data_IF_625616866656
#
_entry.id   IF_625616866656
#
_cell.length_a   1.000
_cell.length_b   1.000
_cell.length_c   1.000
_cell.angle_alpha   90.00
_cell.angle_beta   90.00
_cell.angle_gamma   90.00
#
_symmetry.space_group_name_H-M   'P 1'
#
loop_
_entity.id
_entity.type
_entity.pdbx_description
1 polymer ?
#
# COMPACT_ATOMS: atom_id res chain seq x y z
N UNK A 1 10.49 -1.05 -26.87
CA UNK A 1 9.31 -0.32 -25.89
C UNK A 1 8.94 -0.91 -24.87
N UNK A 2 8.86 -0.81 -23.81
CA UNK A 2 8.56 -1.38 -22.16
C UNK A 2 6.67 -2.18 -23.22
N UNK A 3 6.25 -2.96 -22.48
CA UNK A 3 4.81 -2.81 -22.53
C UNK A 3 4.03 -2.28 -22.06
N UNK A 4 3.07 -1.50 -22.25
CA UNK A 4 1.91 -0.64 -21.20
C UNK A 4 1.43 -1.65 -20.35
N UNK A 5 1.35 -2.80 -20.19
CA UNK A 5 0.77 -3.76 -19.17
C UNK A 5 1.69 -4.74 -18.78
N UNK A 6 1.58 -5.02 -17.18
CA UNK A 6 2.09 -6.41 -16.72
C UNK A 6 1.04 -7.50 -16.36
N UNK A 7 1.40 -8.86 -16.69
CA UNK A 7 0.29 -9.68 -16.53
C UNK A 7 0.97 -10.59 -15.36
N UNK A 8 -0.12 -10.92 -14.15
CA UNK A 8 -0.05 -11.92 -13.47
C UNK A 8 -0.93 -12.82 -13.48
N UNK A 9 -1.15 -13.76 -12.73
CA UNK A 9 -2.00 -15.12 -12.80
C UNK A 9 -3.42 -15.06 -12.93
N UNK A 10 -3.95 -14.11 -12.18
CA UNK A 10 -5.40 -13.81 -12.33
C UNK A 10 -5.71 -12.82 -12.89
N UNK A 11 -4.47 -11.54 -13.15
CA UNK A 11 -5.01 -10.43 -13.86
C UNK A 11 -4.06 -9.61 -14.42
N UNK A 12 -4.27 -8.69 -15.18
CA UNK A 12 -3.57 -7.63 -15.99
C UNK A 12 -3.52 -6.31 -15.69
N UNK A 13 -2.39 -6.03 -15.01
CA UNK A 13 -2.47 -4.75 -15.11
C UNK A 13 -1.67 -3.03 -15.83
N UNK A 14 -2.36 -2.67 -16.81
CA UNK A 14 -2.68 -1.81 -17.79
C UNK A 14 -1.84 -0.38 -16.97
N UNK A 15 -0.70 -0.21 -16.63
CA UNK A 15 -0.05 1.20 -16.54
C UNK A 15 -0.06 2.66 -17.49
N UNK A 16 -0.46 2.64 -19.02
CA UNK A 16 0.25 3.70 -19.81
C UNK A 16 -0.84 5.20 -19.22
N UNK A 17 -1.56 5.30 -18.62
CA UNK A 17 -2.01 6.61 -18.26
C UNK A 17 -1.68 6.97 -16.79
N UNK A 18 -1.14 6.18 -15.81
CA UNK A 18 -0.90 6.82 -14.91
C UNK A 18 0.96 6.95 -14.62
N UNK A 19 1.23 7.52 -13.36
CA UNK A 19 2.94 8.29 -13.58
C UNK A 19 3.95 7.06 -12.94
N UNK A 20 3.33 5.92 -12.21
CA UNK A 20 3.69 4.96 -11.78
C UNK A 20 3.41 3.59 -12.51
N UNK A 21 4.56 3.56 -12.69
CA UNK A 21 4.65 1.83 -13.66
C UNK A 21 4.47 0.54 -12.11
N UNK A 22 3.78 -0.14 -12.89
CA UNK A 22 4.24 -1.53 -12.00
C UNK A 22 5.57 -1.82 -11.26
N UNK A 23 5.45 -1.49 -9.96
CA UNK A 23 6.82 -1.68 -9.57
C UNK A 23 6.98 -2.66 -7.94
N UNK A 24 8.06 -2.76 -7.94
CA UNK A 24 8.06 -3.94 -6.76
C UNK A 24 7.41 -3.40 -5.22
N UNK A 25 7.34 -2.32 -4.72
CA UNK A 25 7.03 -1.78 -3.69
C UNK A 25 5.49 -2.24 -3.70
N UNK A 26 4.29 -2.01 -4.68
CA UNK A 26 3.04 -1.97 -5.19
C UNK A 26 2.90 -3.57 -5.07
N UNK A 27 3.66 -4.10 -5.54
CA UNK A 27 3.56 -6.06 -5.19
C UNK A 27 4.48 -6.27 -4.18
N UNK A 28 5.13 -6.10 -3.31
CA UNK A 28 5.24 -6.24 -2.19
C UNK A 28 4.39 -5.87 -0.75
N UNK A 29 3.58 -4.83 -1.00
CA UNK A 29 2.43 -4.17 0.03
C UNK A 29 1.36 -4.91 -0.15
N UNK A 30 1.02 -5.36 -1.83
CA UNK A 30 -0.21 -6.27 -2.40
C UNK A 30 -0.40 -7.57 -1.67
N UNK A 31 1.47 -8.54 -1.68
CA UNK A 31 1.19 -9.53 -1.59
C UNK A 31 1.12 -9.52 0.49
N UNK A 32 2.31 -8.71 0.85
CA UNK A 32 2.29 -8.96 2.85
C UNK A 32 1.17 -8.26 3.40
N UNK A 33 0.56 -7.56 2.78
CA UNK A 33 -0.41 -7.05 3.87
C UNK A 33 -1.31 -7.66 4.75
N UNK A 34 -1.20 -7.72 5.88
CA UNK A 34 -2.08 -8.20 6.45
C UNK A 34 -3.50 -7.74 6.41
N UNK A 35 -4.43 -8.83 6.45
CA UNK A 35 -5.70 -9.10 6.08
C UNK A 35 -6.92 -9.31 7.25
N UNK A 36 -7.27 -8.96 7.45
CA UNK A 36 -8.37 -9.15 8.78
C UNK A 36 -9.26 -9.87 8.29
N UNK A 37 -9.60 -10.85 8.90
CA UNK A 37 -10.78 -12.05 8.60
C UNK A 37 -11.96 -11.59 9.49
N UNK A 38 -12.70 -10.80 8.99
CA UNK A 38 -14.28 -10.71 9.10
C UNK A 38 -15.53 -10.97 7.80
N UNK A 39 -16.28 -10.99 8.28
CA UNK A 39 -17.70 -11.59 7.39
C UNK A 39 -17.97 -10.42 6.07
N UNK A 40 -17.15 -9.91 6.48
CA UNK A 40 -17.30 -8.44 5.26
C UNK A 40 -16.21 -7.66 5.63
N UNK A 41 -15.29 -7.78 4.01
CA UNK A 41 -13.64 -6.51 4.14
C UNK A 41 -13.84 -5.49 3.97
N UNK A 42 -14.22 -4.29 4.06
CA UNK A 42 -14.26 -2.99 3.88
C UNK A 42 -12.30 -2.08 3.64
N UNK A 43 -12.49 -1.93 2.12
CA UNK A 43 -10.45 -1.88 2.25
C UNK A 43 -10.34 -0.38 1.58
N UNK A 44 -9.76 0.48 1.98
CA UNK A 44 -9.12 1.76 1.31
C UNK A 44 -7.61 1.87 1.15
N UNK A 45 -7.98 2.14 -0.11
CA UNK A 45 -6.68 1.96 -1.46
C UNK A 45 -6.26 3.59 -1.40
N UNK A 46 -5.03 4.29 -0.73
CA UNK A 46 -4.73 5.46 -0.70
C UNK A 46 -3.73 5.92 -2.23
N UNK A 47 -3.80 6.65 -2.67
CA UNK A 47 -3.06 6.68 -4.10
C UNK A 47 -3.46 5.19 -4.54
N UNK A 48 -3.88 5.23 -5.37
CA UNK A 48 -4.59 4.22 -5.80
C UNK A 48 -3.45 3.83 -7.21
N UNK A 49 -2.88 4.57 -8.03
CA UNK A 49 -2.02 4.66 -9.62
C UNK A 49 -2.81 3.83 -10.30
N UNK A 50 -2.09 2.61 -10.40
CA UNK A 50 -2.79 1.62 -11.62
C UNK A 50 -3.95 0.55 -10.81
N UNK A 51 -3.90 0.79 -9.23
CA UNK A 51 -4.99 -0.13 -9.16
C UNK A 51 -4.36 -1.61 -8.61
N UNK A 52 -3.10 -1.81 -8.64
CA UNK A 52 -2.34 -3.00 -8.39
C UNK A 52 -2.67 -3.60 -7.37
N UNK A 53 -2.70 -2.53 -6.28
CA UNK A 53 -2.44 -3.20 -4.73
C UNK A 53 -4.31 -3.44 -3.94
N UNK A 54 -4.94 -2.70 -5.01
CA UNK A 54 -6.31 -3.20 -4.97
C UNK A 54 -6.64 -4.24 -5.68
N UNK A 55 -6.13 -4.51 -6.62
CA UNK A 55 -6.53 -5.59 -7.25
C UNK A 55 -5.21 -7.05 -6.82
N UNK A 56 -4.43 -7.05 -6.22
CA UNK A 56 -3.80 -8.47 -5.60
C UNK A 56 -4.84 -8.61 -4.18
N UNK A 57 -5.40 -7.46 -3.40
CA UNK A 57 -5.77 -7.69 -2.24
C UNK A 57 -7.36 -8.14 -3.01
N UNK A 58 -7.68 -7.84 -3.99
CA UNK A 58 -9.24 -8.73 -4.34
C UNK A 58 -8.90 -10.29 -4.57
N UNK A 59 -7.83 -10.53 -5.13
CA UNK A 59 -7.53 -11.65 -5.58
C UNK A 59 -7.16 -12.46 -3.74
N UNK A 60 -6.58 -12.00 -3.09
CA UNK A 60 -5.95 -13.05 -1.96
C UNK A 60 -7.71 -12.87 -0.99
N UNK A 61 -8.09 -11.97 -0.88
CA UNK A 61 -9.56 -11.92 -0.17
C UNK A 61 -11.04 -13.41 -0.68
N UNK A 62 -10.43 -13.05 -2.53
CA UNK A 62 -11.23 -14.22 -2.91
C UNK A 62 -10.94 -15.39 -3.07
N UNK A 63 -9.42 -15.88 -2.51
CA UNK A 63 -9.01 -17.54 -2.46
C UNK A 63 -9.15 -18.00 -0.77
N UNK A 64 -8.95 -16.19 0.31
CA UNK A 64 -9.34 -16.76 1.60
C UNK A 64 -10.24 -17.94 2.07
N UNK A 65 -11.49 -17.51 2.14
CA UNK A 65 -12.89 -17.34 1.90
C UNK A 65 -14.09 -17.38 0.95
N UNK A 66 -14.32 -17.96 -0.23
CA UNK A 66 -14.80 -17.95 -1.29
C UNK A 66 -16.32 -17.16 -0.79
N UNK A 67 -17.29 -16.87 0.39
CA UNK A 67 -17.95 -16.76 1.34
C UNK A 67 -17.85 -15.11 1.79
N UNK A 68 -16.73 -14.59 1.80
CA UNK A 68 -16.30 -13.23 2.43
C UNK A 68 -16.77 -12.55 1.57
N UNK A 69 -17.58 -11.56 1.68
CA UNK A 69 -17.98 -10.52 1.07
C UNK A 69 -16.99 -9.00 1.58
N UNK A 70 -16.41 -7.94 0.16
CA UNK A 70 -15.48 -7.60 0.33
C UNK A 70 -15.69 -5.89 -0.47
N UNK A 71 -15.08 -4.83 0.14
CA UNK A 71 -15.28 -3.65 -1.07
C UNK A 71 -14.16 -3.16 -0.67
N UNK A 72 -13.57 -2.68 -2.56
CA UNK A 72 -12.31 -1.70 -1.67
C UNK A 72 -12.41 -0.89 -2.60
N UNK A 73 -12.38 0.22 -1.90
CA UNK A 73 -12.61 1.90 -2.23
C UNK A 73 -11.49 2.53 -2.52
N UNK A 74 -10.84 2.75 -3.44
CA UNK A 74 -9.69 3.45 -4.53
C UNK A 74 -9.69 5.16 -4.32
N UNK A 75 -8.65 5.53 -4.20
CA UNK A 75 -9.13 7.53 -3.80
C UNK A 75 -7.32 7.76 -4.64
N UNK A 76 -7.53 8.97 -5.19
CA UNK A 76 -5.87 9.50 -5.84
C UNK A 76 -6.83 10.78 -6.06
N UNK A 77 -5.59 11.54 -6.00
CA UNK A 77 -5.43 13.17 -6.82
C UNK A 77 -5.57 13.51 -8.58
N UNK A 78 -4.85 11.99 -9.28
CA UNK A 78 -4.60 11.86 -10.28
C UNK A 78 -5.68 11.66 -11.11
N UNK A 79 -6.52 11.73 -12.15
CA UNK A 79 -7.32 12.41 -12.78
C UNK A 79 -7.32 10.32 -13.82
N UNK A 80 -5.90 10.55 -14.20
CA UNK A 80 -5.09 9.46 -15.14
C UNK A 80 -5.03 8.15 -14.57
N UNK A 81 -4.75 7.97 -12.90
CA UNK A 81 -4.45 7.11 -12.32
C UNK A 81 -5.70 6.59 -12.19
N UNK A 82 -7.10 7.11 -11.57
CA UNK A 82 -8.19 6.81 -11.19
C UNK A 82 -8.91 6.54 -13.19
N UNK A 83 -8.60 6.78 -13.94
CA UNK A 83 -9.41 6.82 -14.96
C UNK A 83 -8.40 4.64 -15.32
N UNK A 84 -7.05 4.52 -14.85
CA UNK A 84 -6.36 3.83 -15.27
C UNK A 84 -6.95 2.07 -14.57
N UNK A 85 -7.03 3.35 -13.03
CA UNK A 85 -7.47 1.54 -11.93
C UNK A 85 -8.86 1.01 -12.07
N UNK A 86 -9.60 2.03 -12.80
CA UNK A 86 -10.91 1.86 -13.32
C UNK A 86 -10.78 0.94 -14.69
N UNK A 87 -10.45 1.40 -15.59
CA UNK A 87 -10.13 0.37 -16.74
C UNK A 87 -9.51 -0.93 -16.17
N UNK A 88 -8.83 -1.17 -15.68
CA UNK A 88 -8.09 -2.60 -15.06
C UNK A 88 -8.80 -3.39 -13.83
N UNK A 89 -10.16 -2.40 -13.13
CA UNK A 89 -10.89 -3.22 -12.24
C UNK A 89 -12.00 -3.80 -12.93
N UNK A 90 -12.50 -2.98 -14.27
CA UNK A 90 -13.44 -3.65 -14.99
C UNK A 90 -12.98 -4.74 -16.01
N UNK A 91 -11.30 -5.00 -16.20
CA UNK A 91 -11.14 -6.00 -16.60
C UNK A 91 -10.68 -7.08 -15.72
N UNK A 92 -11.06 -7.10 -14.22
CA UNK A 92 -10.54 -7.89 -13.44
C UNK A 92 -12.00 -9.42 -13.32
N UNK A 93 -11.76 -10.47 -12.23
CA UNK A 93 -12.90 -11.10 -11.94
C UNK A 93 -13.34 -10.47 -10.74
N UNK A 94 -12.91 -9.38 -10.13
CA UNK A 94 -13.52 -8.78 -8.84
C UNK A 94 -13.92 -6.99 -9.50
N UNK A 95 -13.79 -7.31 -10.47
CA UNK A 95 -14.90 -5.88 -11.18
C UNK A 95 -15.87 -5.00 -10.11
N UNK A 96 -16.90 -6.18 -9.59
CA UNK A 96 -18.19 -5.78 -8.83
C UNK A 96 -17.45 -5.38 -7.42
N UNK A 97 -16.42 -5.75 -7.13
CA UNK A 97 -16.02 -5.31 -6.27
C UNK A 97 -15.40 -3.95 -5.32
N UNK A 98 -14.34 -3.34 -6.43
CA UNK A 98 -13.82 -2.63 -6.68
C UNK A 98 -14.34 -1.10 -7.00
N UNK A 99 -14.04 -0.23 -6.47
CA UNK A 99 -14.27 1.20 -7.05
C UNK A 99 -13.48 2.17 -6.76
N UNK A 100 -13.02 3.10 -7.62
CA UNK A 100 -12.35 3.88 -7.70
C UNK A 100 -12.63 5.71 -8.08
N UNK A 101 -12.13 6.57 -7.06
CA UNK A 101 -12.50 8.44 -7.40
C UNK A 101 -11.60 9.08 -7.33
N UNK A 102 -11.23 9.98 -7.75
CA UNK A 102 -10.76 11.16 -7.96
C UNK A 102 -10.97 12.37 -6.91
N UNK A 103 -10.16 12.19 -5.73
CA UNK A 103 -10.50 12.93 -4.58
C UNK A 103 -9.07 12.77 -3.19
N UNK A 104 -9.19 13.75 -2.74
CA UNK A 104 -7.49 13.87 -1.99
C UNK A 104 -8.18 12.91 -0.44
N UNK A 105 -7.04 12.88 -0.15
CA UNK A 105 -7.35 12.36 1.36
C UNK A 105 -7.80 12.91 2.40
N UNK A 106 -7.68 14.44 2.04
CA UNK A 106 -7.91 15.30 3.33
C UNK A 106 -9.78 15.49 2.92
N UNK A 107 -9.93 15.68 2.04
CA UNK A 107 -11.61 15.70 1.44
C UNK A 107 -12.36 14.59 2.09
N UNK A 108 -11.58 13.26 1.59
CA UNK A 108 -12.52 11.61 1.83
C UNK A 108 -12.98 11.78 3.35
N UNK A 109 -14.36 11.95 2.68
CA UNK A 109 -15.63 11.48 4.14
C UNK A 109 -15.70 9.80 3.59
N UNK A 110 -16.46 8.98 4.76
CA UNK A 110 -16.94 7.72 4.83
C UNK A 110 -18.08 7.93 5.88
N UNK A 111 -18.92 7.18 6.13
CA UNK A 111 -19.86 6.74 6.85
C UNK A 111 -19.18 5.39 7.36
N UNK A 112 -18.67 4.63 6.47
CA UNK A 112 -18.63 3.40 7.83
C UNK A 112 -16.76 3.69 7.59
N UNK A 113 -16.35 2.58 8.34
CA UNK A 113 -14.84 2.82 8.62
C UNK A 113 -14.31 1.66 7.93
N UNK A 114 -12.86 1.71 7.71
CA UNK A 114 -11.96 0.49 6.81
C UNK A 114 -11.06 -0.64 7.83
N UNK A 115 -11.85 -1.72 7.70
CA UNK A 115 -10.54 -2.91 8.33
C UNK A 115 -9.57 -2.76 7.98
N UNK A 116 -9.06 -2.52 7.08
CA UNK A 116 -7.77 -2.57 5.76
C UNK A 116 -7.70 -1.12 5.20
N UNK A 117 -6.55 -0.35 5.53
CA UNK A 117 -6.31 0.92 4.94
C UNK A 117 -4.91 0.47 4.53
N UNK A 118 -4.37 0.60 2.97
CA UNK A 118 -3.33 0.55 2.30
C UNK A 118 -2.88 1.41 1.52
N UNK A 119 -1.54 2.01 1.68
CA UNK A 119 -0.93 2.76 1.07
C UNK A 119 0.24 2.88 0.77
N UNK A 120 0.91 3.06 -0.71
CA UNK A 120 2.15 3.38 -1.41
C UNK A 120 2.35 4.93 -1.98
N UNK A 121 2.84 5.82 -0.77
CA UNK A 121 2.70 6.99 -0.94
C UNK A 121 4.05 7.19 -1.81
N UNK A 122 3.77 8.59 -2.45
CA UNK A 122 4.95 9.05 -3.17
C UNK A 122 6.41 9.63 -1.81
N UNK A 123 7.23 8.92 -2.53
CA UNK A 123 8.36 9.27 -1.47
C UNK A 123 8.92 10.98 -1.57
N UNK A 124 8.29 10.99 -0.43
CA UNK A 124 9.13 12.47 0.38
C UNK A 124 10.59 12.16 0.22
N UNK A 125 11.77 12.75 -1.12
CA UNK A 125 12.63 13.32 -0.85
C UNK A 125 12.88 14.03 0.55
N UNK A 126 13.15 13.74 1.61
CA UNK A 126 13.80 15.15 2.64
C UNK A 126 15.11 14.77 2.24
N UNK A 127 15.24 15.41 0.82
CA UNK A 127 16.99 16.04 0.83
C UNK A 127 17.22 17.50 1.93
N UNK A 128 18.34 17.12 2.85
CA UNK A 128 18.61 17.60 3.41
C UNK A 128 19.43 18.85 3.15
N UNK A 129 18.73 19.41 1.81
CA UNK A 129 20.04 20.64 1.20
C UNK A 129 18.76 21.46 0.45
N UNK A 130 18.65 22.61 1.01
CA UNK A 130 17.74 23.46 0.87
C UNK A 130 16.45 24.06 1.50
N UNK A 131 16.61 24.53 2.30
CA UNK A 131 15.53 25.13 3.34
C UNK A 131 14.47 25.35 2.61
N UNK A 132 14.59 26.80 1.61
CA UNK A 132 14.30 27.65 0.78
C UNK A 132 13.39 27.00 -0.41
N UNK A 133 13.64 25.54 -0.93
CA UNK A 133 13.28 24.94 -1.66
C UNK A 133 12.11 23.54 -0.96
N UNK A 134 13.03 23.26 -0.27
CA UNK A 134 11.62 22.31 0.57
C UNK A 134 10.17 23.27 0.92
N UNK A 135 10.28 24.43 1.49
CA UNK A 135 9.78 25.87 1.43
C UNK A 135 8.72 25.99 0.44
N UNK A 136 9.12 26.06 -0.70
CA UNK A 136 9.02 25.99 -2.17
C UNK A 136 7.75 24.97 -2.66
N UNK A 137 8.18 23.73 -2.32
CA UNK A 137 7.73 22.66 -2.54
C UNK A 137 6.69 22.22 -1.96
N UNK A 138 6.93 22.82 -0.34
CA UNK A 138 5.42 22.57 0.29
C UNK A 138 4.48 23.39 0.13
N UNK A 139 4.24 24.04 -1.28
CA UNK A 139 3.51 25.48 -0.99
C UNK A 139 2.30 24.86 -2.46
N UNK A 140 3.38 23.75 -3.12
CA UNK A 140 2.18 23.16 -3.67
C UNK A 140 1.14 22.33 -3.12
N UNK A 141 0.19 22.68 -3.13
CA UNK A 141 -1.00 21.81 -2.29
C UNK A 141 -1.53 20.23 -2.82
N UNK A 142 -0.54 19.70 -3.33
CA UNK A 142 -0.33 18.23 -4.13
C UNK A 142 0.12 17.11 -3.57
N UNK A 143 0.75 17.53 -2.41
CA UNK A 143 1.34 16.66 -1.93
C UNK A 143 0.99 15.93 -0.40
N UNK A 144 0.46 14.85 -0.78
CA UNK A 144 -0.18 14.27 1.29
C UNK A 144 1.39 13.81 1.84
N UNK A 145 1.54 14.61 2.87
CA UNK A 145 2.55 14.13 3.97
C UNK A 145 2.68 12.90 5.07
N UNK A 146 3.22 12.45 5.16
CA UNK A 146 3.01 11.83 6.55
C UNK A 146 2.33 11.46 7.20
N UNK A 147 1.97 12.98 7.97
CA UNK A 147 1.11 13.63 9.35
C UNK A 147 -0.14 13.19 8.52
N UNK A 148 -0.25 14.05 7.27
CA UNK A 148 -1.76 13.95 6.93
C UNK A 148 -2.20 12.48 6.82
N UNK A 149 -1.48 11.85 6.13
CA UNK A 149 -1.78 10.02 5.44
C UNK A 149 -2.06 9.60 7.25
N UNK A 150 -1.49 9.49 7.82
CA UNK A 150 -1.66 8.99 9.44
C UNK A 150 -3.24 9.48 9.82
N UNK A 151 -2.68 10.73 10.11
CA UNK A 151 -3.97 11.04 10.58
C UNK A 151 -5.38 11.11 9.93
N UNK A 152 -5.73 11.45 8.65
CA UNK A 152 -6.80 10.81 7.65
C UNK A 152 -7.01 9.65 8.07
N UNK A 153 -6.30 8.62 7.96
CA UNK A 153 -5.99 7.00 7.88
C UNK A 153 -6.42 6.22 9.25
N UNK A 154 -6.05 7.09 10.11
CA UNK A 154 -6.20 6.77 11.54
C UNK A 154 -7.87 7.34 12.01
N UNK A 155 -8.80 8.42 11.64
CA UNK A 155 -9.50 9.12 11.15
C UNK A 155 -10.74 8.07 10.63
N UNK A 156 -10.55 7.09 9.66
CA UNK A 156 -10.87 6.25 8.68
C UNK A 156 -10.98 4.74 9.51
N UNK A 157 -10.11 4.34 9.84
CA UNK A 157 -10.11 2.94 10.02
C UNK A 157 -10.68 2.31 11.46
N UNK A 158 -11.23 1.22 11.26
CA UNK A 158 -12.34 0.86 12.01
C UNK A 158 -11.27 0.61 13.23
N UNK A 159 -11.90 -0.09 14.38
CA UNK A 159 -11.55 -0.34 15.95
C UNK A 159 -10.47 -1.47 15.24
N UNK A 160 -10.66 -2.63 14.83
CA UNK A 160 -9.93 -3.58 14.87
C UNK A 160 -9.20 -3.34 13.56
N UNK A 161 -9.28 -2.63 12.78
CA UNK A 161 -8.71 -2.44 11.61
C UNK A 161 -6.76 -2.50 11.32
N UNK A 162 -6.48 -2.61 10.16
CA UNK A 162 -5.03 -2.86 9.57
C UNK A 162 -4.81 -1.21 9.11
N UNK A 163 -3.90 -0.32 9.04
CA UNK A 163 -2.90 0.62 8.30
C UNK A 163 -1.95 -0.01 7.42
N UNK A 164 -1.65 -0.77 6.42
CA UNK A 164 -0.16 -1.03 6.11
C UNK A 164 0.38 -0.10 4.86
N UNK A 165 1.24 0.33 5.12
CA UNK A 165 2.18 0.84 4.42
C UNK A 165 3.92 0.34 3.95
N UNK A 166 3.72 0.67 2.51
CA UNK A 166 5.10 0.71 2.11
C UNK A 166 6.12 1.96 2.06
N UNK A 167 7.29 2.01 2.96
CA UNK A 167 7.94 3.27 2.89
C UNK A 167 9.18 3.62 2.67
N UNK A 168 10.15 4.25 2.44
CA UNK A 168 11.58 3.99 2.50
C UNK A 168 12.23 3.92 4.14
N UNK A 169 13.23 3.07 4.09
CA UNK A 169 13.66 2.84 5.94
C UNK A 169 13.83 3.96 6.41
N UNK A 170 14.25 4.86 5.61
CA UNK A 170 14.64 5.89 6.98
C UNK A 170 13.58 6.53 7.23
N UNK A 171 11.95 6.49 6.88
CA UNK A 171 10.83 6.65 7.16
C UNK A 171 10.64 6.04 8.51
N UNK A 172 11.22 5.28 9.24
CA UNK A 172 10.51 4.62 10.22
C UNK A 172 10.43 4.75 11.60
N UNK A 173 11.76 5.80 11.82
CA UNK A 173 11.08 6.48 13.62
C UNK A 173 10.02 7.42 13.20
N UNK A 174 10.26 8.42 12.25
CA UNK A 174 9.00 9.26 11.62
C UNK A 174 7.60 9.14 11.31
N UNK A 175 7.16 7.79 10.75
CA UNK A 175 6.26 7.71 10.87
C UNK A 175 5.16 7.13 12.31
N UNK A 176 6.11 5.70 12.95
CA UNK A 176 6.24 5.56 14.05
C UNK A 176 5.40 6.73 15.23
N UNK A 177 6.41 7.08 15.31
CA UNK A 177 6.05 8.69 16.40
C UNK A 177 4.53 9.24 15.52
N UNK A 178 4.46 9.75 14.49
CA UNK A 178 3.03 10.13 13.98
C UNK A 178 2.15 9.63 14.11
N UNK A 179 2.56 7.99 14.01
CA UNK A 179 1.26 6.78 13.96
C UNK A 179 0.49 7.07 15.55
N UNK A 180 1.34 6.64 16.44
CA UNK A 180 1.23 6.97 18.28
C UNK A 180 0.55 8.37 18.44
N UNK A 181 0.75 8.78 17.88
CA UNK A 181 -0.01 10.28 17.95
C UNK A 181 -1.49 10.18 17.87
N UNK A 182 -1.42 9.81 17.00
CA UNK A 182 -3.17 9.05 16.54
C UNK A 182 -3.78 7.88 17.00
N UNK A 183 -2.88 7.17 18.37
CA UNK A 183 -3.51 6.02 19.22
C UNK A 183 -3.05 4.94 18.06
N UNK A 184 -2.31 4.72 16.85
CA UNK A 184 -1.81 3.43 16.37
C UNK A 184 -0.50 3.05 16.54
N UNK A 185 -0.27 1.54 16.78
CA UNK A 185 0.83 1.00 17.25
C UNK A 185 1.16 0.11 16.33
N UNK A 186 2.46 -0.32 15.91
CA UNK A 186 3.14 -1.28 15.10
C UNK A 186 2.47 -2.42 15.43
N UNK A 187 2.26 -3.47 14.92
CA UNK A 187 2.20 -4.41 15.08
C UNK A 187 2.62 -5.56 13.95
N UNK A 188 3.45 -5.27 12.81
CA UNK A 188 4.40 -5.75 11.71
C UNK A 188 5.13 -5.01 11.15
N UNK A 189 6.62 -5.45 10.82
CA UNK A 189 7.75 -4.45 10.60
C UNK A 189 8.44 -5.46 9.86
N UNK A 190 8.48 -5.41 8.42
CA UNK A 190 9.33 -5.98 7.49
C UNK A 190 10.23 -5.41 6.96
N UNK A 191 11.73 -5.68 7.50
CA UNK A 191 12.61 -4.84 6.38
C UNK A 191 13.03 -6.05 5.05
N UNK A 192 12.79 -4.51 3.98
CA UNK A 192 13.42 -4.97 2.87
C UNK A 192 14.82 -4.72 1.89
N UNK A 193 15.43 -5.89 2.07
CA UNK A 193 16.66 -5.78 1.22
C UNK A 193 16.77 -5.90 -0.13
N UNK A 194 17.73 -5.57 -1.13
CA UNK A 194 17.65 -5.42 -2.44
C UNK A 194 18.95 -7.45 -1.98
N UNK A 195 19.24 -7.62 -1.61
CA UNK A 195 20.14 -8.70 -1.71
C UNK A 195 21.00 -8.80 0.11
N UNK A 196 20.80 -9.86 0.83
CA UNK A 196 22.05 -10.27 1.63
C UNK A 196 22.87 -8.95 2.14
N UNK A 197 23.96 -8.53 2.83
CA UNK A 197 24.96 -7.67 2.84
C UNK A 197 24.38 -6.48 2.53
N UNK A 198 23.09 -6.15 1.85
CA UNK A 198 23.00 -4.20 1.69
C UNK A 198 22.32 -4.30 2.60
N UNK A 199 21.97 -2.66 3.23
CA UNK A 199 21.13 -2.27 4.38
C UNK A 199 19.86 -1.93 3.68
N UNK A 200 18.43 -2.28 4.28
CA UNK A 200 17.15 -2.15 3.87
C UNK A 200 16.86 -0.99 3.17
N UNK A 201 16.18 -0.81 2.12
CA UNK A 201 15.66 0.42 1.30
C UNK A 201 14.28 0.59 1.59
N UNK A 202 13.34 -0.33 2.36
CA UNK A 202 11.98 -0.06 1.68
C UNK A 202 11.71 -0.78 3.53
N UNK A 203 10.59 -0.17 3.86
CA UNK A 203 9.57 -1.18 5.27
C UNK A 203 8.64 -1.29 4.55
N UNK A 204 7.74 -2.60 5.01
CA UNK A 204 6.75 -2.72 5.37
C UNK A 204 6.29 -3.02 6.54
N UNK A 205 5.08 -1.84 6.93
CA UNK A 205 4.79 -1.95 8.06
C UNK A 205 3.04 -1.91 8.46
N UNK A 206 2.44 -2.16 9.36
CA UNK A 206 1.70 -2.50 9.65
C UNK A 206 0.99 -2.03 10.87
N UNK A 207 0.19 -1.28 11.04
CA UNK A 207 -0.24 -0.49 12.37
C UNK A 207 -1.93 -0.73 12.91
N UNK A 208 -2.15 -1.23 14.22
CA UNK A 208 -3.43 -1.16 14.82
C UNK A 208 -3.74 -0.18 15.77
N UNK A 209 -4.94 -0.37 16.17
CA UNK A 209 -5.35 0.67 17.33
C UNK A 209 -4.88 0.31 19.14
N UNK A 210 -4.97 -1.08 18.65
CA UNK A 210 -4.31 -1.98 20.19
C UNK A 210 -3.20 -1.52 20.47
N UNK A 211 -2.61 -1.21 20.99
CA UNK A 211 -1.65 -1.17 21.94
C UNK A 211 -1.22 -2.98 22.39
N UNK A 212 -1.56 -3.74 21.77
CA UNK A 212 -0.55 -5.17 22.41
C UNK A 212 0.49 -4.80 23.09
N UNK A 213 0.36 -5.09 24.36
CA UNK A 213 1.62 -5.12 25.22
C UNK A 213 3.19 -5.66 24.32
N UNK A 214 2.64 -6.55 23.60
CA UNK A 214 3.75 -7.16 22.52
C UNK A 214 4.53 -6.45 21.57
N UNK A 215 5.59 -6.51 21.59
CA UNK A 215 6.46 -5.71 20.46
C UNK A 215 5.89 -6.19 19.14
N UNK A 216 6.16 -5.92 18.03
CA UNK A 216 5.49 -5.57 16.81
C UNK A 216 6.40 -7.08 16.24
N UNK A 217 5.64 -7.65 15.24
CA UNK A 217 6.31 -8.78 14.68
C UNK A 217 7.63 -8.40 13.75
N UNK A 218 8.93 -8.51 13.99
CA UNK A 218 9.97 -8.21 12.89
C UNK A 218 10.38 -9.08 12.05
N UNK A 219 10.17 -8.71 10.52
CA UNK A 219 10.86 -9.71 9.74
C UNK A 219 12.03 -9.39 8.87
N UNK A 220 12.95 -9.76 7.93
CA UNK A 220 13.64 -9.56 7.14
C UNK A 220 13.17 -10.27 5.66
N UNK A 221 13.26 -9.51 4.70
CA UNK A 221 12.83 -9.98 3.51
C UNK A 221 14.04 -9.55 2.83
N UNK A 222 14.61 -10.43 1.66
CA UNK A 222 15.52 -10.18 0.53
C UNK A 222 14.85 -10.19 -0.83
N UNK A 223 14.88 -9.53 -1.62
CA UNK A 223 14.50 -9.59 -2.87
C UNK A 223 15.26 -10.42 -3.69
N UNK A 224 16.43 -10.57 -3.36
CA UNK A 224 17.53 -11.71 -4.57
C UNK A 224 18.17 -12.36 -3.34
N UNK A 225 18.53 -13.44 -3.27
CA UNK A 225 19.53 -14.48 -3.01
C UNK A 225 21.07 -14.10 -3.22
N UNK A 226 22.17 -14.78 -2.92
CA UNK A 226 23.30 -14.43 -3.48
C UNK A 226 23.74 -15.31 -4.60
N UNK A 227 22.94 -16.38 -5.33
CA UNK A 227 22.96 -17.17 -6.21
C UNK A 227 21.47 -17.09 -7.23
N UNK A 228 20.91 -16.47 -7.14
CA UNK A 228 19.19 -16.15 -7.79
C UNK A 228 18.56 -14.70 -7.62
N UNK A 229 18.39 -14.37 -8.54
CA UNK A 229 17.49 -12.42 -9.14
C UNK A 229 16.22 -12.74 -7.72
N UNK A 230 15.48 -13.88 -7.55
CA UNK A 230 14.60 -14.02 -6.63
C UNK A 230 15.07 -14.89 -5.61
N UNK A 231 15.16 -14.23 -3.99
CA UNK A 231 15.38 -15.18 -2.80
C UNK A 231 13.98 -16.21 -3.10
N UNK A 232 14.17 -17.22 -1.87
CA UNK A 232 12.74 -18.21 -1.80
C UNK A 232 11.84 -17.60 -1.28
N UNK A 233 12.19 -16.59 -0.03
CA UNK A 233 11.35 -15.88 0.53
C UNK A 233 10.42 -14.88 -0.43
N UNK A 234 10.79 -14.29 -0.86
CA UNK A 234 10.45 -13.68 -1.70
C UNK A 234 9.36 -14.47 -2.98
N UNK A 235 9.91 -15.28 -3.28
CA UNK A 235 9.37 -16.09 -4.19
C UNK A 235 7.49 -16.58 -3.53
N UNK A 236 7.90 -17.48 -2.18
CA UNK A 236 7.14 -17.60 -1.58
C UNK A 236 5.88 -16.75 -1.67
N UNK A 237 6.07 -15.40 -0.69
CA UNK A 237 5.51 -14.24 -0.66
C UNK A 237 4.95 -13.79 -2.12
N UNK A 238 5.35 -13.81 -3.54
CA UNK A 238 4.87 -13.42 -4.59
C UNK A 238 4.34 -14.77 -5.03
N UNK A 239 4.32 -15.51 -5.17
CA UNK A 239 4.15 -17.30 -5.75
C UNK A 239 2.53 -17.27 -6.48
N UNK A 240 1.55 -16.50 -5.66
CA UNK A 240 0.18 -16.68 -6.03
C UNK A 240 0.00 -15.84 -7.16
N UNK A 241 1.04 -14.54 -7.79
CA UNK A 241 0.71 -13.52 -8.19
C UNK A 241 1.75 -13.70 -9.61
N UNK A 242 2.94 -13.98 -9.53
CA UNK A 242 3.60 -14.01 -10.80
C UNK A 242 3.83 -15.34 -11.52
N UNK A 243 3.73 -15.17 -12.89
CA UNK A 243 3.54 -16.02 -14.08
C UNK A 243 4.92 -17.00 -13.75
#
# INVERSE_FOLDING_TARGET
MSRPNFRFKQFEVWHDKCAMKVGTDGVLLGAWCPLTMSCHAHILDIGVGSGLISLMLAQRLSCIQPTISFAIQAIDIDAGAVEQSLLNFAQSPWAGHLASVRMALQEYQSTEKFDVIVSNPPYFQSSLKNSDQARATARHTDSLSYEELIRHAARLLAEHGTLALILPSEAEQEIIALAEEHSLYPTHITYVHSKPGKVAKRILIAFARSANSQLPITNTLYIESATSPRSKEYQELTKDFYL
#
